data_IF_906561024517
#
_entry.id   IF_906561024517
#
_cell.length_a   1.000
_cell.length_b   1.000
_cell.length_c   1.000
_cell.angle_alpha   90.00
_cell.angle_beta   90.00
_cell.angle_gamma   90.00
#
_symmetry.space_group_name_H-M   'P 1'
#
loop_
_entity.id
_entity.type
_entity.pdbx_description
1 polymer ?
#
# COMPACT_ATOMS: atom_id res chain seq x y z
N UNK A 1 20.77 24.78 48.03
CA UNK A 1 21.55 24.31 46.92
C UNK A 1 19.99 24.43 45.39
N UNK A 2 19.82 25.42 45.16
CA UNK A 2 20.49 25.69 44.41
C UNK A 2 20.42 24.58 42.82
N UNK A 3 19.54 25.23 41.45
CA UNK A 3 19.14 25.89 41.04
C UNK A 3 19.04 25.70 39.19
N UNK A 4 18.25 26.02 38.33
CA UNK A 4 18.14 25.97 37.53
C UNK A 4 17.06 25.11 36.85
N UNK A 5 16.02 25.60 36.15
CA UNK A 5 15.81 26.82 35.16
C UNK A 5 15.53 26.09 33.41
N UNK A 6 14.70 26.37 32.46
CA UNK A 6 13.77 27.02 32.33
C UNK A 6 14.36 27.20 30.91
N UNK A 7 12.79 27.94 30.20
CA UNK A 7 13.34 27.80 28.32
C UNK A 7 11.66 27.18 27.76
N UNK A 8 10.68 27.62 26.99
CA UNK A 8 10.44 28.79 26.47
C UNK A 8 10.50 28.45 24.92
N UNK A 9 10.16 28.64 24.23
CA UNK A 9 9.54 28.57 22.71
C UNK A 9 8.69 27.94 21.99
N UNK A 10 7.37 28.51 21.83
CA UNK A 10 7.01 29.17 20.84
C UNK A 10 7.03 28.33 19.41
N UNK A 11 6.34 28.43 19.23
CA UNK A 11 5.85 28.17 17.66
C UNK A 11 6.59 28.14 16.49
N UNK A 12 6.63 27.08 15.93
CA UNK A 12 7.22 26.72 14.36
C UNK A 12 6.20 25.96 13.58
N UNK A 13 5.33 26.65 13.04
CA UNK A 13 4.93 25.42 11.56
C UNK A 13 6.36 24.86 11.24
N UNK A 14 6.78 23.67 11.07
CA UNK A 14 7.61 22.87 9.60
C UNK A 14 6.62 21.60 9.81
N UNK A 15 5.61 21.33 8.47
CA UNK A 15 5.60 20.76 7.99
C UNK A 15 6.48 19.58 7.74
N UNK A 16 7.27 18.73 8.76
CA UNK A 16 8.46 17.64 8.26
C UNK A 16 7.43 16.65 7.67
N UNK A 17 7.84 17.09 6.51
CA UNK A 17 7.81 15.39 5.62
C UNK A 17 8.62 14.52 6.34
N UNK A 18 8.07 14.16 7.14
CA UNK A 18 8.41 13.30 7.90
C UNK A 18 9.04 11.69 6.93
N UNK A 19 10.38 11.62 6.66
CA UNK A 19 10.65 10.87 5.87
C UNK A 19 10.50 9.70 6.68
N UNK A 20 9.62 8.39 5.72
CA UNK A 20 9.15 7.47 6.64
C UNK A 20 10.50 6.67 6.73
N UNK A 21 10.22 5.91 8.28
CA UNK A 21 11.39 5.37 8.72
C UNK A 21 12.27 4.15 7.79
N UNK A 22 13.02 4.14 7.93
CA UNK A 22 13.76 3.17 6.91
C UNK A 22 13.40 1.99 7.01
N UNK A 23 13.05 0.94 7.93
CA UNK A 23 11.68 0.17 7.91
C UNK A 23 10.67 0.50 7.16
N UNK A 24 9.99 1.49 7.48
CA UNK A 24 8.88 0.99 6.55
C UNK A 24 8.72 1.29 5.27
N UNK A 25 9.71 1.64 5.03
CA UNK A 25 10.25 2.21 3.33
C UNK A 25 11.15 0.85 2.73
N UNK A 26 11.73 0.15 3.91
CA UNK A 26 12.37 -1.34 3.11
C UNK A 26 11.28 -2.28 3.09
N UNK A 27 10.24 -2.17 3.98
CA UNK A 27 8.48 -2.84 3.38
C UNK A 27 8.20 -2.57 2.60
N UNK A 28 7.92 -1.19 2.26
CA UNK A 28 6.99 -1.07 1.16
C UNK A 28 7.66 -1.20 -0.11
N UNK A 29 9.28 -1.17 -0.39
CA UNK A 29 9.88 -1.80 -1.55
C UNK A 29 9.98 -3.32 -2.00
N UNK A 30 9.98 -3.86 -0.61
CA UNK A 30 9.67 -5.23 -1.04
C UNK A 30 8.43 -5.59 -1.60
N UNK A 31 7.60 -5.11 -0.61
CA UNK A 31 5.99 -5.41 -1.03
C UNK A 31 5.91 -5.02 -2.47
N UNK A 32 6.12 -3.65 -3.43
CA UNK A 32 5.90 -3.35 -4.30
C UNK A 32 6.88 -4.84 -5.22
N UNK A 33 7.86 -4.81 -4.86
CA UNK A 33 8.89 -6.25 -5.66
C UNK A 33 8.16 -7.76 -5.80
N UNK A 34 7.52 -7.70 -4.82
CA UNK A 34 7.01 -9.36 -4.31
C UNK A 34 5.10 -9.09 -4.32
N UNK A 35 4.59 -8.09 -5.25
CA UNK A 35 3.32 -8.43 -5.19
C UNK A 35 2.22 -9.07 -5.59
N UNK A 36 2.94 -10.47 -6.51
CA UNK A 36 2.48 -11.45 -6.95
C UNK A 36 2.17 -12.63 -6.06
N UNK A 37 3.01 -12.72 -4.90
CA UNK A 37 3.63 -13.36 -4.17
C UNK A 37 2.96 -13.40 -2.90
N UNK A 38 2.47 -14.54 -2.04
CA UNK A 38 1.77 -14.36 -0.73
C UNK A 38 3.00 -13.73 0.33
N UNK A 39 2.18 -12.67 0.85
CA UNK A 39 3.43 -12.14 1.60
C UNK A 39 3.32 -12.37 3.05
N UNK A 40 3.93 -12.85 3.91
CA UNK A 40 3.92 -12.95 5.17
C UNK A 40 4.69 -11.82 6.19
N UNK A 41 3.69 -11.21 6.96
CA UNK A 41 3.56 -10.25 7.62
C UNK A 41 5.33 -10.25 8.74
N UNK A 42 5.29 -11.66 9.38
CA UNK A 42 7.06 -12.09 10.26
C UNK A 42 7.80 -11.94 8.87
N UNK A 43 7.69 -12.28 7.59
CA UNK A 43 8.99 -12.33 6.33
C UNK A 43 9.08 -10.87 6.07
N UNK A 44 7.96 -10.48 6.34
CA UNK A 44 8.12 -8.58 5.82
C UNK A 44 8.89 -8.02 6.67
N UNK A 45 8.81 -8.25 8.02
CA UNK A 45 9.29 -7.72 9.22
C UNK A 45 11.09 -7.77 9.19
N UNK A 46 11.43 -9.19 9.18
CA UNK A 46 12.81 -9.41 8.89
C UNK A 46 13.73 -8.74 8.01
N UNK A 47 12.69 -8.44 6.79
CA UNK A 47 12.92 -7.66 5.31
C UNK A 47 13.44 -6.67 5.72
N UNK A 48 12.51 -6.00 6.72
CA UNK A 48 12.73 -4.11 6.54
C UNK A 48 13.63 -3.93 8.65
N UNK A 49 14.30 -5.35 8.36
CA UNK A 49 14.97 -4.83 9.60
C UNK A 49 14.51 -4.39 11.00
N UNK A 50 13.15 -5.07 11.09
CA UNK A 50 12.17 -4.33 12.63
C UNK A 50 11.68 -5.67 12.57
N UNK A 51 10.82 -5.28 14.20
CA UNK A 51 10.03 -6.62 14.50
C UNK A 51 8.51 -6.26 14.26
N UNK A 52 7.74 -7.33 13.97
CA UNK A 52 6.38 -7.02 13.55
C UNK A 52 5.28 -6.04 14.10
N UNK A 53 5.58 -5.90 15.28
CA UNK A 53 5.10 -4.23 15.93
C UNK A 53 5.28 -3.24 15.80
N UNK A 54 6.86 -3.05 15.40
CA UNK A 54 7.07 -1.69 15.20
C UNK A 54 6.85 -1.38 13.97
N UNK A 55 7.05 -2.34 12.66
CA UNK A 55 6.40 -2.25 11.24
C UNK A 55 4.92 -1.53 11.23
N UNK A 56 4.46 -2.43 11.78
CA UNK A 56 2.83 -2.75 12.14
C UNK A 56 2.19 -0.72 12.62
N UNK A 57 3.18 -0.35 13.94
CA UNK A 57 2.94 0.65 14.46
C UNK A 57 3.46 1.75 13.28
N UNK A 58 4.40 1.29 12.93
CA UNK A 58 5.24 2.38 11.83
C UNK A 58 3.93 2.74 10.33
N UNK A 59 3.30 1.54 9.83
CA UNK A 59 2.49 1.47 8.64
C UNK A 59 1.37 2.27 9.49
N UNK A 60 0.83 2.36 10.29
CA UNK A 60 -0.11 2.97 11.58
C UNK A 60 -0.04 4.96 11.84
N UNK A 61 1.51 4.91 11.99
CA UNK A 61 1.54 6.17 12.14
C UNK A 61 2.51 6.80 11.26
N UNK A 62 2.73 6.33 9.86
CA UNK A 62 3.19 6.88 8.73
C UNK A 62 2.75 7.17 7.88
N UNK A 63 1.59 6.06 7.56
CA UNK A 63 0.72 5.98 6.18
C UNK A 63 -0.54 5.74 6.70
N UNK A 64 -1.05 5.77 7.84
CA UNK A 64 -3.03 5.53 8.76
C UNK A 64 -3.81 4.53 8.09
N UNK A 65 -2.56 3.59 7.67
CA UNK A 65 -3.18 2.47 6.66
C UNK A 65 -2.19 1.13 7.28
N UNK A 66 -3.21 0.06 7.02
CA UNK A 66 -2.56 -1.27 7.58
C UNK A 66 -1.23 -1.94 6.32
N UNK A 67 -0.66 -2.61 6.65
CA UNK A 67 0.06 -3.48 5.80
C UNK A 67 -0.97 -4.09 4.98
N UNK A 68 -1.70 -5.05 5.32
CA UNK A 68 -2.63 -5.25 4.14
C UNK A 68 -3.16 -4.62 3.09
N UNK A 69 -3.88 -3.49 3.70
CA UNK A 69 -4.74 -2.02 3.03
C UNK A 69 -3.08 -2.11 2.14
N UNK A 70 -1.70 -1.37 2.40
CA UNK A 70 -1.19 -1.19 1.58
C UNK A 70 -0.62 -1.89 0.19
N UNK A 71 -0.74 -3.04 0.62
CA UNK A 71 -0.42 -4.48 -0.46
C UNK A 71 -1.68 -4.40 -1.38
N UNK A 72 -2.97 -4.29 -0.79
CA UNK A 72 -4.42 -4.09 -1.48
C UNK A 72 -4.33 -3.16 -2.36
N UNK A 73 -3.66 -2.13 -2.00
CA UNK A 73 -3.66 -0.95 -2.80
C UNK A 73 -2.92 -0.97 -3.57
N UNK A 74 -1.48 -1.37 -3.68
CA UNK A 74 -0.82 -1.98 -4.93
C UNK A 74 -0.72 -2.97 -5.65
N UNK A 75 -1.24 -3.90 -5.33
CA UNK A 75 -2.22 -4.65 -6.22
C UNK A 75 -3.35 -4.44 -6.67
N UNK A 76 -4.03 -3.29 -6.16
CA UNK A 76 -5.19 -2.63 -7.18
C UNK A 76 -5.11 -1.80 -8.30
N UNK A 77 -3.89 -1.17 -8.08
CA UNK A 77 -2.74 -0.31 -9.19
C UNK A 77 -2.30 -1.42 -10.08
N UNK A 78 -1.84 -2.29 -9.45
CA UNK A 78 -1.10 -3.11 -10.90
C UNK A 78 -2.11 -3.63 -11.72
N UNK A 79 -3.43 -4.46 -10.73
CA UNK A 79 -4.35 -4.88 -11.72
C UNK A 79 -4.70 -3.76 -12.61
N UNK A 80 -5.04 -2.56 -12.26
CA UNK A 80 -5.80 -1.51 -12.99
C UNK A 80 -4.70 -1.35 -14.50
N UNK A 81 -3.34 -0.82 -14.32
CA UNK A 81 -2.40 -0.81 -15.54
C UNK A 81 -2.14 -1.93 -15.97
N UNK A 82 -2.70 -3.73 -15.64
CA UNK A 82 -2.92 -4.96 -16.70
C UNK A 82 -4.06 -4.74 -17.20
N UNK A 83 -5.22 -3.97 -16.47
CA UNK A 83 -6.59 -3.58 -17.84
C UNK A 83 -6.20 -2.81 -18.82
N UNK A 84 -5.37 -1.78 -18.30
CA UNK A 84 -4.91 -0.78 -19.11
C UNK A 84 -4.02 -1.35 -20.51
N UNK A 85 -3.10 -2.11 -19.91
CA UNK A 85 -1.70 -2.58 -20.81
C UNK A 85 -2.76 -3.70 -21.64
N UNK A 86 -3.72 -4.56 -21.40
CA UNK A 86 -4.59 -6.27 -21.94
C UNK A 86 -4.85 -5.64 -23.30
N UNK A 87 -5.50 -6.86 -23.90
CA UNK A 87 -6.24 -6.76 -24.96
C UNK A 87 -7.79 -6.22 -24.47
N UNK A 88 -8.37 -5.36 -25.50
CA UNK A 88 -9.92 -5.50 -25.07
C UNK A 88 -10.55 -6.24 -24.54
N UNK A 89 -10.15 -7.81 -25.29
CA UNK A 89 -10.74 -9.18 -24.85
C UNK A 89 -9.94 -10.21 -23.70
N UNK A 90 -9.51 -9.40 -23.22
CA UNK A 90 -8.95 -9.84 -21.73
C UNK A 90 -10.12 -10.03 -20.59
N UNK A 91 -9.45 -10.98 -19.84
CA UNK A 91 -10.88 -11.64 -18.27
C UNK A 91 -10.32 -11.05 -17.61
N UNK A 92 -11.41 -9.67 -16.89
CA UNK A 92 -9.93 -8.79 -15.80
C UNK A 92 -10.52 -9.86 -14.31
N UNK A 93 -10.85 -11.47 -14.61
CA UNK A 93 -11.08 -11.84 -13.26
C UNK A 93 -9.34 -12.59 -13.58
N UNK A 94 -9.01 -13.20 -14.43
CA UNK A 94 -7.65 -13.79 -14.71
C UNK A 94 -6.29 -12.68 -14.86
N UNK A 95 -6.78 -11.41 -14.90
CA UNK A 95 -5.83 -10.31 -14.41
C UNK A 95 -5.36 -10.37 -13.16
N UNK A 96 -6.97 -10.14 -12.49
CA UNK A 96 -6.71 -10.22 -10.50
C UNK A 96 -5.91 -11.31 -10.33
N UNK A 97 -6.19 -12.53 -10.83
CA UNK A 97 -5.08 -13.71 -10.16
C UNK A 97 -3.84 -13.45 -9.97
N UNK A 98 -3.57 -13.03 -11.66
CA UNK A 98 -2.04 -12.77 -11.56
C UNK A 98 -1.10 -12.21 -10.90
N UNK A 99 -2.08 -10.90 -10.47
CA UNK A 99 -1.53 -10.00 -9.45
C UNK A 99 -1.56 -10.13 -7.88
N UNK A 100 -2.17 -11.57 -7.25
CA UNK A 100 -2.42 -12.20 -6.33
C UNK A 100 -3.72 -11.73 -5.57
N UNK A 101 -4.62 -11.09 -6.07
CA UNK A 101 -5.85 -10.99 -5.92
C UNK A 101 -7.31 -12.31 -5.94
N UNK A 102 -6.73 -12.63 -5.06
CA UNK A 102 -7.65 -14.29 -4.91
C UNK A 102 -9.27 -14.45 -5.11
N UNK A 103 -9.72 -13.49 -4.39
CA UNK A 103 -10.77 -13.07 -3.91
C UNK A 103 -11.78 -11.69 -4.91
N UNK A 104 -12.26 -12.31 -6.34
CA UNK A 104 -12.24 -11.33 -7.04
C UNK A 104 -13.73 -10.42 -6.59
N UNK A 105 -14.43 -10.86 -5.96
CA UNK A 105 -15.75 -10.39 -5.66
C UNK A 105 -15.53 -8.58 -4.52
N UNK A 106 -14.46 -9.58 -3.68
CA UNK A 106 -13.59 -8.16 -3.07
C UNK A 106 -12.83 -7.22 -3.21
N UNK A 107 -12.09 -8.00 -4.30
CA UNK A 107 -10.88 -7.29 -4.78
C UNK A 107 -12.12 -6.10 -6.22
N UNK A 108 -13.24 -6.57 -6.62
CA UNK A 108 -13.63 -5.51 -7.59
C UNK A 108 -14.46 -4.26 -6.44
N UNK A 109 -14.70 -5.15 -5.40
CA UNK A 109 -15.43 -3.87 -4.40
C UNK A 109 -14.25 -2.92 -4.14
N UNK A 110 -13.07 -3.54 -3.55
CA UNK A 110 -12.20 -2.33 -3.14
C UNK A 110 -11.79 -1.53 -4.69
N UNK A 111 -12.00 -2.17 -5.94
CA UNK A 111 -11.00 -0.98 -7.24
C UNK A 111 -12.36 -0.47 -7.21
N UNK A 112 -13.48 -0.34 -7.19
CA UNK A 112 -14.64 0.61 -7.25
C UNK A 112 -14.37 1.74 -6.37
N UNK A 113 -13.89 0.96 -5.22
CA UNK A 113 -14.39 1.95 -3.97
C UNK A 113 -13.07 2.67 -3.76
N UNK A 114 -11.79 2.16 -4.59
CA UNK A 114 -10.63 3.30 -5.01
C UNK A 114 -10.51 4.34 -6.30
N UNK A 115 -11.27 3.48 -7.35
CA UNK A 115 -11.43 4.17 -8.20
C UNK A 115 -12.58 4.53 -9.12
N UNK A 116 -13.40 4.39 -8.34
CA UNK A 116 -15.05 5.08 -8.79
C UNK A 116 -15.68 4.03 -9.93
N UNK A 117 -14.95 2.90 -10.17
CA UNK A 117 -15.84 1.91 -11.54
C UNK A 117 -15.16 0.88 -10.94
N UNK A 118 -16.04 0.19 -11.70
CA UNK A 118 -15.54 -1.69 -11.91
C UNK A 118 -14.76 -2.41 -13.00
N UNK A 119 -13.64 -3.41 -12.09
CA UNK A 119 -12.28 -3.38 -13.61
C UNK A 119 -12.86 -3.58 -14.93
N UNK A 120 -14.22 -4.44 -14.65
CA UNK A 120 -14.90 -4.62 -16.39
C UNK A 120 -15.38 -3.16 -16.43
N UNK A 121 -15.50 -2.49 -15.97
CA UNK A 121 -15.67 -1.09 -16.54
C UNK A 121 -14.60 0.06 -17.05
N UNK A 122 -13.44 -0.43 -16.60
CA UNK A 122 -12.30 0.13 -16.65
C UNK A 122 -11.69 -0.20 -18.22
N UNK A 123 -12.09 -1.95 -18.58
CA UNK A 123 -11.93 -2.66 -19.69
C UNK A 123 -12.81 -2.17 -20.68
N UNK A 124 -13.67 -2.55 -20.28
CA UNK A 124 -14.79 -1.77 -21.54
C UNK A 124 -14.63 -0.68 -22.13
N UNK A 125 -14.48 0.54 -21.66
CA UNK A 125 -14.06 1.51 -21.68
C UNK A 125 -12.69 2.22 -23.19
N UNK A 126 -11.66 0.51 -22.99
CA UNK A 126 -11.01 0.46 -23.89
C UNK A 126 -10.97 -0.33 -24.90
N UNK A 127 -12.47 -0.72 -25.05
CA UNK A 127 -13.29 -1.41 -26.52
C UNK A 127 -14.05 -0.16 -27.89
N UNK A 128 -14.12 1.06 -26.49
CA UNK A 128 -14.81 2.11 -27.31
C UNK A 128 -13.68 2.61 -27.93
#
# INVERSE_FOLDING_TARGET
>A
MLERGGGGGALTSSQRVSVAPAHVRRAEEYIRAHLDSVLSLPHLAEKAGSSMRSLQEGFRQFRDSTISDFILAQRLDRWRALILASDPEAKVGDLALSVGLGHLGRAAAAYRDRFGEAPSQTLRQRRR
#
